data_IF_403044996750
#
_entry.id   IF_403044996750
#
_cell.length_a   1.000
_cell.length_b   1.000
_cell.length_c   1.000
_cell.angle_alpha   90.00
_cell.angle_beta   90.00
_cell.angle_gamma   90.00
#
_symmetry.space_group_name_H-M   'P 1'
#
loop_
_entity.id
_entity.type
_entity.pdbx_description
1 polymer ?
#
# COMPACT_ATOMS: atom_id res chain seq x y z
N UNK A 1 -12.34 7.24 4.78
CA UNK A 1 -11.57 6.04 5.48
C UNK A 1 -10.57 6.00 6.71
N UNK A 2 -10.46 5.34 7.64
CA UNK A 2 -9.87 5.36 8.73
C UNK A 2 -8.44 4.65 8.13
N UNK A 3 -7.20 5.06 8.50
CA UNK A 3 -5.67 4.60 7.75
C UNK A 3 -5.50 3.64 9.03
N UNK A 4 -4.31 2.86 8.88
CA UNK A 4 -3.53 2.37 9.71
C UNK A 4 -3.11 2.94 11.23
N UNK A 5 -2.75 3.91 10.80
CA UNK A 5 -2.41 5.19 12.46
C UNK A 5 -3.96 5.46 13.05
N UNK A 6 -4.79 5.70 12.61
CA UNK A 6 -6.13 5.70 13.45
C UNK A 6 -6.56 4.79 13.69
N UNK A 7 -6.47 3.28 13.25
CA UNK A 7 -7.00 2.21 14.12
C UNK A 7 -6.05 1.59 14.85
N UNK A 8 -4.93 2.50 15.05
CA UNK A 8 -3.74 1.87 15.69
C UNK A 8 -4.03 2.42 17.33
N UNK A 9 -4.36 3.96 16.98
CA UNK A 9 -4.82 5.13 17.93
C UNK A 9 -6.31 4.15 19.10
N UNK A 10 -7.28 4.16 17.71
CA UNK A 10 -8.38 3.50 18.83
C UNK A 10 -8.19 2.50 19.24
N UNK A 11 -7.23 1.35 19.15
CA UNK A 11 -7.18 0.06 19.39
C UNK A 11 -6.46 0.04 20.70
N UNK A 12 -5.70 1.44 20.56
CA UNK A 12 -4.78 0.80 22.17
C UNK A 12 -5.58 2.22 23.00
N UNK A 13 -6.24 3.14 22.43
CA UNK A 13 -7.02 3.52 23.54
C UNK A 13 -8.45 3.24 23.86
N UNK A 14 -8.65 1.77 23.37
CA UNK A 14 -9.35 0.60 24.04
C UNK A 14 -8.92 -0.17 25.04
N UNK A 15 -7.41 0.06 24.96
CA UNK A 15 -6.79 -0.50 26.54
C UNK A 15 -6.72 -0.43 27.49
N UNK A 16 -8.35 -0.59 28.32
CA UNK A 16 -8.15 0.54 29.82
C UNK A 16 -7.86 -0.49 30.37
N UNK A 17 -7.76 -0.32 32.15
CA UNK A 17 -7.07 -0.86 32.99
C UNK A 17 -8.13 -0.29 34.13
N UNK A 18 -8.84 -1.63 34.25
CA UNK A 18 -10.18 -1.15 35.66
C UNK A 18 -9.34 -1.15 36.42
N UNK A 19 -9.66 -0.05 37.59
CA UNK A 19 -9.43 -0.14 39.08
C UNK A 19 -8.64 -1.27 39.68
N UNK A 20 -7.84 -1.11 40.62
CA UNK A 20 -7.51 -2.45 41.15
C UNK A 20 -7.05 -3.55 40.57
N UNK A 21 -7.02 -3.71 39.36
CA UNK A 21 -6.50 -4.67 38.56
C UNK A 21 -4.65 -4.70 38.34
N UNK A 22 -4.05 -5.93 38.30
CA UNK A 22 -2.55 -5.93 38.69
C UNK A 22 -2.14 -5.36 37.05
N UNK A 23 -0.79 -4.67 37.40
CA UNK A 23 -0.52 -4.18 36.12
C UNK A 23 0.47 -5.24 34.68
N UNK A 24 -0.22 -6.45 35.59
CA UNK A 24 0.04 -7.62 34.35
C UNK A 24 -1.59 -7.91 33.05
N UNK A 25 -2.75 -7.74 33.92
CA UNK A 25 -3.76 -7.81 33.29
C UNK A 25 -3.96 -6.10 32.28
N UNK A 26 -3.67 -5.49 32.67
CA UNK A 26 -3.54 -4.15 31.64
C UNK A 26 -3.84 -4.63 30.11
N UNK A 27 -3.12 -5.77 29.61
CA UNK A 27 -3.39 -5.52 28.06
C UNK A 27 -4.41 -6.41 27.90
N UNK A 28 -5.16 -7.63 29.30
CA UNK A 28 -6.23 -8.40 29.21
C UNK A 28 -7.51 -7.49 28.89
N UNK A 29 -7.91 -7.01 28.44
CA UNK A 29 -9.44 -6.83 27.90
C UNK A 29 -10.09 -8.06 27.62
N UNK A 30 -9.20 -9.06 27.53
CA UNK A 30 -10.03 -10.64 26.86
C UNK A 30 -8.92 -11.40 27.72
N UNK A 31 -9.24 -12.19 27.76
CA UNK A 31 -8.73 -14.00 27.84
C UNK A 31 -7.70 -14.35 27.33
N UNK A 32 -6.37 -14.54 27.95
CA UNK A 32 -4.91 -15.02 27.41
C UNK A 32 -5.46 -16.61 26.68
N UNK A 33 -6.30 -17.36 27.20
CA UNK A 33 -6.59 -18.54 26.77
C UNK A 33 -7.28 -18.54 25.27
N UNK A 34 -8.07 -17.64 25.09
CA UNK A 34 -8.80 -17.20 23.87
C UNK A 34 -8.00 -17.08 22.76
N UNK A 35 -8.67 -17.31 21.68
CA UNK A 35 -7.54 -16.83 19.66
C UNK A 35 -8.22 -15.48 20.16
N UNK A 36 -9.38 -15.12 20.06
CA UNK A 36 -9.86 -13.63 19.59
C UNK A 36 -8.81 -12.73 20.42
N UNK A 37 -8.50 -12.98 21.77
CA UNK A 37 -7.12 -12.35 22.60
C UNK A 37 -5.90 -11.94 21.61
N UNK A 38 -5.23 -13.22 21.34
CA UNK A 38 -3.64 -13.17 20.53
C UNK A 38 -4.58 -12.68 19.03
N UNK A 39 -5.64 -13.01 18.24
CA UNK A 39 -5.67 -12.02 17.14
C UNK A 39 -6.03 -10.57 17.25
N UNK A 40 -5.96 -10.29 18.27
CA UNK A 40 -6.40 -8.58 18.56
C UNK A 40 -4.79 -7.85 18.68
N UNK A 41 -3.96 -9.21 19.40
CA UNK A 41 -2.63 -8.73 19.92
C UNK A 41 -1.54 -8.45 17.84
N UNK A 42 -2.21 -9.83 17.19
CA UNK A 42 -1.72 -9.78 15.97
C UNK A 42 -2.21 -8.49 15.17
N UNK A 43 -3.12 -8.09 15.43
CA UNK A 43 -3.63 -7.38 14.80
C UNK A 43 -2.78 -5.49 15.42
N UNK A 44 -2.99 -5.79 16.66
CA UNK A 44 -1.59 -4.42 16.90
C UNK A 44 -0.53 -4.05 16.08
N UNK A 45 0.30 -5.31 15.87
CA UNK A 45 1.29 -5.70 15.82
C UNK A 45 1.34 -4.97 13.75
N UNK A 46 0.32 -5.93 13.22
CA UNK A 46 0.11 -5.92 11.68
C UNK A 46 0.32 -3.94 11.23
N UNK A 47 -0.86 -3.53 12.54
CA UNK A 47 -1.19 -1.63 12.14
C UNK A 47 0.13 -1.15 12.65
N UNK A 48 0.83 -1.47 13.82
CA UNK A 48 2.22 -0.82 14.11
C UNK A 48 3.31 -0.78 12.39
N UNK A 49 3.06 -1.91 11.85
CA UNK A 49 4.11 -2.29 10.75
C UNK A 49 3.80 -1.65 9.74
N UNK A 50 2.31 -1.17 9.78
CA UNK A 50 1.77 -0.36 8.47
C UNK A 50 2.31 0.95 8.67
N UNK A 51 1.53 1.73 9.78
CA UNK A 51 2.30 2.84 10.48
C UNK A 51 4.07 3.39 10.12
N UNK A 52 4.99 2.31 10.19
CA UNK A 52 6.42 2.58 9.80
C UNK A 52 6.66 2.49 8.35
N UNK A 53 6.00 1.76 7.67
CA UNK A 53 6.13 1.74 6.10
C UNK A 53 5.36 3.03 5.56
N UNK A 54 4.41 3.49 6.64
CA UNK A 54 3.57 4.30 6.12
C UNK A 54 4.33 6.02 6.17
N UNK A 55 5.20 5.95 7.63
CA UNK A 55 6.46 6.86 8.19
C UNK A 55 7.37 6.90 6.76
N UNK A 56 8.19 5.94 6.75
CA UNK A 56 9.06 5.38 5.83
C UNK A 56 8.29 6.12 4.31
N UNK A 57 7.38 5.67 3.98
CA UNK A 57 6.81 6.38 2.55
C UNK A 57 6.84 8.11 2.48
N UNK A 58 6.15 8.61 3.65
CA UNK A 58 6.04 9.82 3.66
C UNK A 58 7.98 10.60 3.57
N UNK A 59 8.84 10.23 4.68
CA UNK A 59 9.90 10.54 3.85
C UNK A 59 10.83 10.30 3.16
N UNK A 60 10.69 8.69 2.14
CA UNK A 60 10.91 8.58 0.58
C UNK A 60 10.23 9.71 -0.29
N UNK A 61 8.89 10.80 0.13
CA UNK A 61 8.41 11.35 -0.67
C UNK A 61 8.98 13.12 -0.22
N UNK A 62 10.26 12.86 0.41
CA UNK A 62 11.03 14.19 1.02
C UNK A 62 10.22 14.67 2.21
N UNK A 63 9.33 14.03 2.74
CA UNK A 63 8.45 15.17 4.04
C UNK A 63 9.58 15.10 5.00
N UNK A 64 9.21 16.21 6.24
CA UNK A 64 10.31 15.82 7.08
C UNK A 64 8.82 15.26 8.12
N UNK A 65 9.55 13.31 8.78
CA UNK A 65 8.86 12.91 9.45
C UNK A 65 9.72 12.59 11.17
N UNK A 66 10.68 13.14 11.11
CA UNK A 66 11.34 13.01 12.29
C UNK A 66 10.57 13.01 13.52
N UNK A 67 9.72 13.79 13.65
CA UNK A 67 8.84 13.79 14.93
C UNK A 67 8.08 12.15 15.05
N UNK A 68 7.69 11.43 13.79
CA UNK A 68 7.16 10.48 14.03
C UNK A 68 7.88 9.40 14.08
N UNK A 69 9.51 9.29 13.30
CA UNK A 69 9.94 8.60 13.67
C UNK A 69 10.60 8.40 15.25
N UNK A 70 10.96 9.20 15.81
CA UNK A 70 10.91 9.84 17.54
C UNK A 70 10.19 8.52 18.11
N UNK A 71 8.85 8.39 18.06
CA UNK A 71 8.21 8.09 18.87
C UNK A 71 7.86 6.48 18.30
N UNK A 72 8.27 6.22 17.34
CA UNK A 72 8.43 4.54 17.09
C UNK A 72 8.49 3.68 17.91
N UNK A 73 10.01 4.12 18.48
CA UNK A 73 10.83 3.19 19.82
C UNK A 73 9.13 3.17 20.93
N UNK A 74 8.86 3.98 21.08
CA UNK A 74 7.52 4.47 22.29
C UNK A 74 6.51 3.27 22.12
N UNK A 75 5.87 3.80 20.71
CA UNK A 75 4.79 3.19 20.09
C UNK A 75 5.06 1.07 20.23
N UNK A 76 6.16 0.74 19.83
CA UNK A 76 6.74 -0.38 19.95
C UNK A 76 6.39 -1.20 21.55
N UNK A 77 7.45 -0.19 22.23
CA UNK A 77 7.29 -0.62 23.54
C UNK A 77 5.99 -0.64 24.48
N UNK A 78 4.47 0.23 23.72
CA UNK A 78 3.49 -0.21 24.04
C UNK A 78 2.65 -1.08 23.34
N UNK A 79 3.26 -1.82 21.83
CA UNK A 79 2.63 -3.18 21.39
C UNK A 79 3.50 -3.88 22.23
N UNK A 80 4.27 -4.11 22.65
CA UNK A 80 5.40 -5.44 23.03
C UNK A 80 6.03 -5.51 24.65
N UNK A 81 5.79 -3.93 25.16
CA UNK A 81 6.30 -4.02 26.51
C UNK A 81 5.33 -3.70 27.49
N UNK A 82 5.37 -3.85 28.72
CA UNK A 82 4.90 -2.62 29.91
C UNK A 82 5.97 -2.16 30.55
N UNK A 83 5.46 -1.14 30.48
CA UNK A 83 5.98 -0.01 31.14
C UNK A 83 5.47 0.57 32.58
N UNK A 84 4.49 0.52 32.98
CA UNK A 84 3.80 1.56 34.33
C UNK A 84 5.21 1.76 34.99
N UNK A 85 5.40 3.34 35.67
CA UNK A 85 6.38 3.52 36.69
C UNK A 85 5.54 2.93 37.56
N UNK A 86 6.57 2.35 38.61
CA UNK A 86 5.82 1.38 40.07
C UNK A 86 5.65 2.88 40.97
N UNK A 87 5.64 3.78 40.66
CA UNK A 87 5.44 4.85 41.82
C UNK A 87 4.12 4.89 41.23
N UNK A 88 3.35 4.55 40.32
CA UNK A 88 1.58 4.79 39.98
C UNK A 88 0.55 4.03 40.07
N UNK A 89 0.94 2.73 41.08
CA UNK A 89 -0.02 2.01 41.51
C UNK A 89 -1.44 2.38 42.47
N UNK A 90 -1.51 3.86 42.81
CA UNK A 90 -2.13 3.72 43.73
C UNK A 90 -3.43 4.96 42.95
N UNK A 91 -3.12 5.25 41.66
CA UNK A 91 -5.26 6.25 41.61
C UNK A 91 -5.87 5.74 40.30
N UNK A 92 -7.00 5.70 40.49
CA UNK A 92 -8.21 5.58 40.19
C UNK A 92 -8.00 5.62 38.65
N UNK A 93 -7.93 4.73 37.30
CA UNK A 93 -8.48 4.59 36.29
C UNK A 93 -7.05 5.42 35.20
N UNK A 94 -6.06 4.78 34.99
CA UNK A 94 -4.98 5.89 34.61
C UNK A 94 -4.74 5.23 32.81
N UNK A 95 -4.80 6.19 31.96
CA UNK A 95 -4.33 5.97 30.37
C UNK A 95 -2.73 5.07 30.53
N UNK A 96 -2.89 3.64 29.86
CA UNK A 96 -2.23 2.66 30.01
C UNK A 96 -0.47 3.58 28.94
N UNK A 97 -0.94 4.85 28.24
CA UNK A 97 -0.30 5.23 27.07
C UNK A 97 -0.03 6.75 27.61
N UNK A 98 1.12 7.35 27.13
CA UNK A 98 1.17 8.85 27.42
C UNK A 98 0.33 9.68 26.37
N UNK A 99 -0.64 10.81 26.58
CA UNK A 99 -1.58 11.48 26.10
C UNK A 99 -0.96 12.21 24.75
N UNK A 100 0.48 12.49 24.92
CA UNK A 100 1.20 12.71 24.42
C UNK A 100 1.51 12.11 22.89
N UNK A 101 2.12 10.50 23.24
CA UNK A 101 2.17 10.30 22.35
C UNK A 101 0.90 9.51 21.37
N UNK A 102 -0.14 9.57 21.62
CA UNK A 102 -1.38 9.14 21.53
C UNK A 102 -2.10 10.55 20.18
N UNK A 103 -1.49 11.71 20.89
CA UNK A 103 -2.13 12.90 19.65
C UNK A 103 -1.15 13.12 18.96
N UNK A 104 0.55 12.62 18.59
CA UNK A 104 1.13 12.43 17.79
C UNK A 104 1.10 11.18 17.30
N UNK A 105 0.64 10.20 17.48
CA UNK A 105 -0.25 9.02 15.88
C UNK A 105 -1.36 9.62 15.43
N UNK A 106 -2.37 10.35 16.24
CA UNK A 106 -3.68 10.57 16.01
C UNK A 106 -3.06 11.82 14.47
N UNK A 107 -2.30 12.49 14.93
CA UNK A 107 -1.50 13.75 14.34
C UNK A 107 -1.01 12.96 12.48
N UNK A 108 -0.50 11.61 13.14
CA UNK A 108 0.24 11.23 11.78
C UNK A 108 -0.53 10.51 11.02
N UNK A 109 -2.17 10.17 11.82
CA UNK A 109 -2.96 9.62 10.85
C UNK A 109 -3.69 11.08 10.44
N UNK A 110 -3.76 12.00 10.85
CA UNK A 110 -4.36 13.18 9.55
C UNK A 110 -3.27 13.60 8.92
N UNK A 111 -2.07 13.83 8.90
CA UNK A 111 -0.84 13.70 7.71
C UNK A 111 -1.12 12.67 6.75
N UNK A 112 -1.29 11.26 7.35
CA UNK A 112 -1.64 10.18 5.95
C UNK A 112 -3.35 10.31 5.35
N UNK A 113 -3.92 10.74 6.05
CA UNK A 113 -5.16 11.31 5.61
C UNK A 113 -4.89 12.36 4.13
N UNK A 114 -4.18 13.37 4.82
CA UNK A 114 -3.93 14.75 3.91
C UNK A 114 -2.99 14.32 2.80
N UNK A 115 -2.39 13.47 2.93
CA UNK A 115 -1.12 13.14 1.70
C UNK A 115 -2.02 11.57 0.89
N UNK A 116 -2.88 11.20 1.57
CA UNK A 116 -3.71 10.19 1.10
C UNK A 116 -5.06 10.81 -0.24
N UNK A 117 -5.27 12.27 0.40
CA UNK A 117 -6.47 12.48 0.03
C UNK A 117 -5.46 13.22 -1.70
N UNK A 118 -4.52 13.37 -1.71
CA UNK A 118 -4.30 13.59 -2.98
C UNK A 118 -3.71 11.90 -3.79
N UNK A 119 -4.17 11.12 -3.80
CA UNK A 119 -3.88 10.03 -4.19
C UNK A 119 -5.17 8.94 -4.22
N UNK A 120 -6.24 9.56 -4.06
CA UNK A 120 -7.82 8.49 -4.26
C UNK A 120 -7.38 8.11 -6.25
N UNK A 121 -7.51 7.18 -5.91
CA UNK A 121 -8.20 6.73 -7.27
C UNK A 121 -9.47 7.38 -7.31
N UNK A 122 -9.75 8.09 -8.36
CA UNK A 122 -11.09 9.09 -8.45
C UNK A 122 -11.87 8.41 -9.49
N UNK A 123 -13.07 8.56 -9.82
CA UNK A 123 -13.99 8.18 -10.55
C UNK A 123 -13.62 8.45 -12.20
N UNK A 124 -12.73 9.65 -12.06
CA UNK A 124 -12.19 10.20 -13.65
C UNK A 124 -11.12 8.88 -13.66
N UNK A 125 -10.12 8.48 -12.84
CA UNK A 125 -9.06 7.61 -12.95
C UNK A 125 -9.65 6.41 -13.70
N UNK A 126 -10.39 5.65 -12.61
CA UNK A 126 -11.09 4.32 -13.34
C UNK A 126 -11.50 4.51 -14.97
N UNK A 127 -12.09 5.91 -14.62
CA UNK A 127 -13.04 6.05 -16.46
C UNK A 127 -11.44 6.13 -17.36
N UNK A 128 -9.91 6.44 -17.27
CA UNK A 128 -9.18 6.35 -17.89
C UNK A 128 -8.54 5.00 -17.86
N UNK A 129 -8.68 4.01 -16.95
CA UNK A 129 -7.92 2.70 -16.99
C UNK A 129 -8.89 2.44 -17.93
N UNK A 130 -10.26 2.32 -17.21
CA UNK A 130 -10.96 1.71 -18.21
C UNK A 130 -10.84 1.73 -19.46
N UNK A 131 -10.62 2.84 -20.34
CA UNK A 131 -9.84 3.57 -21.64
C UNK A 131 -9.30 2.36 -21.99
N UNK A 132 -8.22 2.42 -21.22
CA UNK A 132 -6.46 1.94 -21.28
C UNK A 132 -6.82 0.53 -21.53
N UNK A 133 -7.83 -0.13 -20.93
CA UNK A 133 -7.82 -1.69 -20.86
C UNK A 133 -8.58 -1.82 -21.67
N UNK A 134 -9.98 -1.00 -22.78
CA UNK A 134 -10.15 -1.01 -24.00
C UNK A 134 -9.73 -0.97 -25.08
N UNK A 135 -8.27 -0.11 -25.10
CA UNK A 135 -7.36 0.22 -26.41
C UNK A 135 -6.34 -1.43 -26.02
N UNK A 136 -5.96 -1.67 -24.93
CA UNK A 136 -5.33 -2.94 -24.67
C UNK A 136 -6.15 -4.41 -25.32
N UNK A 137 -7.60 -4.43 -24.73
CA UNK A 137 -8.00 -5.63 -25.81
C UNK A 137 -8.21 -5.39 -27.41
N UNK A 138 -7.88 -3.84 -28.25
CA UNK A 138 -8.46 -4.08 -29.34
C UNK A 138 -6.21 -4.33 -29.55
N UNK A 139 -5.94 -4.15 -28.92
CA UNK A 139 -4.44 -4.16 -29.45
C UNK A 139 -4.11 -5.59 -29.26
N UNK A 140 -4.25 -6.37 -28.26
CA UNK A 140 -4.37 -8.02 -28.16
C UNK A 140 -4.81 -8.69 -28.81
N UNK A 141 -6.34 -8.32 -29.80
CA UNK A 141 -6.92 -8.93 -29.96
C UNK A 141 -6.49 -9.09 -31.64
N UNK A 142 -6.41 -7.63 -32.36
CA UNK A 142 -5.76 -7.57 -33.44
C UNK A 142 -4.41 -7.44 -34.03
N UNK A 143 -3.86 -7.91 -33.13
CA UNK A 143 -2.28 -8.52 -33.23
C UNK A 143 -2.30 -9.79 -33.68
N UNK A 144 -1.20 -10.10 -34.69
CA UNK A 144 -1.46 -11.71 -35.22
C UNK A 144 0.31 -12.17 -34.88
N UNK A 145 0.80 -11.66 -33.78
CA UNK A 145 1.98 -11.44 -33.73
C UNK A 145 2.37 -12.19 -32.89
N UNK A 146 1.58 -12.22 -31.92
CA UNK A 146 1.15 -13.37 -30.82
C UNK A 146 0.63 -14.74 -30.67
N UNK A 147 1.37 -15.92 -29.70
CA UNK A 147 0.60 -16.95 -30.16
C UNK A 147 -0.08 -16.89 -28.94
N UNK A 148 -1.19 -18.13 -29.11
CA UNK A 148 -2.94 -18.09 -29.10
C UNK A 148 -2.52 -18.26 -27.42
N UNK A 149 -1.37 -18.72 -26.58
CA UNK A 149 -1.25 -19.11 -25.45
C UNK A 149 -1.20 -17.46 -24.63
N UNK A 150 -0.70 -16.70 -24.77
CA UNK A 150 0.04 -15.19 -24.58
C UNK A 150 -1.39 -14.16 -24.63
N UNK A 151 -1.64 -14.64 -26.22
CA UNK A 151 -3.34 -14.03 -26.13
C UNK A 151 -4.14 -13.93 -25.97
N UNK A 152 -4.51 -15.30 -24.78
CA UNK A 152 -5.52 -16.12 -24.17
C UNK A 152 -4.89 -15.28 -22.19
N UNK A 153 -3.96 -15.64 -21.83
CA UNK A 153 -3.24 -14.70 -21.09
C UNK A 153 -3.62 -13.34 -20.55
N UNK A 154 -3.17 -12.73 -22.02
CA UNK A 154 -3.45 -11.31 -21.36
C UNK A 154 -4.67 -10.41 -21.65
N UNK A 155 -5.76 -11.51 -22.26
CA UNK A 155 -6.97 -11.10 -22.41
C UNK A 155 -7.84 -11.37 -21.41
N UNK A 156 -7.21 -12.98 -20.57
CA UNK A 156 -7.54 -12.72 -19.12
C UNK A 156 -7.46 -12.04 -18.12
N UNK A 157 -6.32 -11.37 -17.86
CA UNK A 157 -5.42 -10.17 -17.28
C UNK A 157 -6.36 -8.68 -17.26
N UNK A 158 -6.89 -8.45 -18.86
CA UNK A 158 -7.57 -7.35 -19.01
C UNK A 158 -9.37 -7.73 -18.34
N UNK A 159 -9.88 -8.77 -18.66
CA UNK A 159 -10.76 -9.07 -18.18
C UNK A 159 -10.43 -9.05 -16.61
N UNK A 160 -9.85 -9.54 -15.98
CA UNK A 160 -9.76 -9.61 -14.19
C UNK A 160 -9.49 -7.73 -13.81
N UNK A 161 -8.70 -6.93 -14.78
CA UNK A 161 -8.49 -5.52 -14.38
C UNK A 161 -9.96 -5.11 -14.69
N UNK A 162 -10.59 -5.27 -15.26
CA UNK A 162 -11.72 -4.81 -15.58
C UNK A 162 -13.04 -5.01 -15.05
N UNK A 163 -12.84 -6.12 -14.44
CA UNK A 163 -13.47 -6.38 -12.98
C UNK A 163 -13.60 -5.89 -11.77
N UNK A 164 -12.31 -5.81 -11.57
CA UNK A 164 -11.43 -4.97 -10.31
C UNK A 164 -11.83 -3.75 -10.12
N UNK A 165 -11.67 -3.09 -11.55
CA UNK A 165 -12.03 -2.04 -11.40
C UNK A 165 -13.26 -1.41 -11.49
N UNK A 166 -14.42 -2.40 -12.12
CA UNK A 166 -15.56 -1.91 -11.76
C UNK A 166 -16.46 -2.13 -10.73
N UNK A 167 -15.49 -3.03 -10.05
CA UNK A 167 -16.09 -3.78 -8.74
C UNK A 167 -14.90 -2.86 -7.53
N UNK A 168 -14.53 -1.78 -8.17
CA UNK A 168 -13.22 -0.84 -7.05
C UNK A 168 -13.83 -0.63 -5.55
N UNK A 169 -15.11 -0.36 -5.36
CA UNK A 169 -15.61 -0.78 -4.25
C UNK A 169 -15.54 -1.65 -3.58
N UNK A 170 -15.61 -2.59 -3.60
CA UNK A 170 -15.50 -4.22 -3.25
C UNK A 170 -13.99 -4.66 -2.72
N UNK A 171 -13.20 -4.24 -4.21
CA UNK A 171 -11.86 -4.91 -4.35
C UNK A 171 -10.75 -4.31 -3.53
N UNK A 172 -11.25 -3.03 -3.54
CA UNK A 172 -10.34 -1.68 -3.15
C UNK A 172 -9.18 -1.53 -4.05
N UNK A 173 -8.38 -0.50 -4.02
CA UNK A 173 -7.24 -0.01 -4.77
C UNK A 173 -5.74 -0.87 -4.51
N UNK A 174 -5.46 -1.97 -4.06
CA UNK A 174 -4.37 -2.56 -3.82
C UNK A 174 -4.33 -3.89 -5.10
N UNK A 175 -6.09 -4.62 -4.72
CA UNK A 175 -6.22 -5.27 -5.57
C UNK A 175 -5.95 -4.82 -7.25
N UNK A 176 -6.75 -3.93 -7.12
CA UNK A 176 -6.56 -3.01 -8.70
C UNK A 176 -5.31 -2.82 -9.52
N UNK A 177 -4.26 -2.32 -8.60
CA UNK A 177 -2.98 -2.03 -8.42
C UNK A 177 -2.01 -2.68 -9.12
N UNK A 178 -2.61 -4.83 -8.30
CA UNK A 178 -1.62 -5.62 -8.74
C UNK A 178 -2.24 -5.93 -9.93
N UNK A 179 -3.78 -6.37 -10.42
CA UNK A 179 -3.38 -6.64 -11.54
C UNK A 179 -3.43 -5.73 -12.94
N UNK A 180 -3.38 -4.38 -12.48
CA UNK A 180 -3.10 -3.59 -13.79
C UNK A 180 -1.50 -3.68 -13.60
N UNK A 181 -0.85 -3.60 -12.94
CA UNK A 181 0.45 -3.87 -12.58
C UNK A 181 1.11 -4.92 -13.53
N UNK A 182 0.30 -5.97 -13.40
CA UNK A 182 0.79 -7.32 -13.83
C UNK A 182 0.16 -7.44 -15.09
N UNK A 183 -0.79 -7.09 -15.92
CA UNK A 183 -1.33 -6.50 -17.13
C UNK A 183 -0.12 -5.46 -17.48
N UNK A 184 0.53 -4.83 -17.11
CA UNK A 184 1.32 -3.79 -17.86
C UNK A 184 2.58 -4.72 -18.22
N UNK A 185 3.45 -5.00 -16.82
CA UNK A 185 4.15 -6.53 -16.92
C UNK A 185 3.99 -7.43 -17.98
N UNK A 186 2.95 -7.70 -18.39
CA UNK A 186 2.71 -9.00 -19.52
C UNK A 186 2.90 -8.45 -21.08
N UNK A 187 2.30 -7.41 -20.81
CA UNK A 187 2.23 -6.51 -22.50
C UNK A 187 3.47 -5.99 -22.44
N UNK A 188 4.48 -5.70 -21.80
CA UNK A 188 5.82 -5.09 -21.98
C UNK A 188 6.82 -6.67 -22.31
N UNK A 189 6.50 -7.65 -21.68
CA UNK A 189 7.27 -8.76 -21.93
C UNK A 189 6.73 -9.43 -23.41
N UNK A 190 5.41 -9.46 -23.93
CA UNK A 190 4.83 -9.90 -24.77
C UNK A 190 5.49 -9.20 -25.99
N UNK A 191 5.42 -7.77 -25.57
CA UNK A 191 6.48 -6.79 -26.45
C UNK A 191 7.72 -7.05 -27.14
N UNK A 192 8.61 -7.60 -25.93
CA UNK A 192 9.78 -7.92 -26.22
C UNK A 192 9.90 -9.32 -26.90
N UNK A 193 9.22 -10.09 -26.49
CA UNK A 193 9.45 -11.44 -27.29
C UNK A 193 8.67 -11.91 -28.12
N UNK A 194 7.76 -11.42 -28.75
CA UNK A 194 6.75 -11.84 -29.55
C UNK A 194 6.36 -10.51 -30.64
N UNK A 195 6.33 -9.71 -30.01
CA UNK A 195 5.85 -8.43 -30.96
C UNK A 195 6.76 -7.97 -32.35
N UNK A 196 6.80 -7.52 -33.53
CA UNK A 196 8.16 -7.30 -34.15
C UNK A 196 8.02 -5.73 -34.23
N UNK A 197 8.92 -5.38 -34.38
CA UNK A 197 9.95 -3.94 -33.97
C UNK A 197 9.36 -2.93 -34.72
N UNK A 198 8.33 -2.89 -35.73
CA UNK A 198 6.99 -1.85 -36.28
C UNK A 198 6.56 -1.49 -35.62
N UNK A 199 5.86 -2.81 -34.33
CA UNK A 199 4.34 -2.75 -33.87
C UNK A 199 4.79 -2.54 -32.68
N UNK A 200 6.12 -3.02 -31.82
CA UNK A 200 6.58 -2.96 -30.69
C UNK A 200 6.01 -1.37 -29.71
N UNK A 201 6.29 -0.12 -30.18
CA UNK A 201 6.05 1.06 -29.99
C UNK A 201 5.04 1.33 -29.41
N UNK A 202 3.70 0.45 -30.04
CA UNK A 202 2.56 0.91 -29.15
C UNK A 202 2.27 -0.20 -28.56
N UNK A 203 2.93 -1.54 -28.15
CA UNK A 203 2.86 -2.06 -27.13
C UNK A 203 3.30 -1.30 -25.96
N UNK A 204 4.28 -1.06 -26.30
CA UNK A 204 5.44 -0.11 -24.94
C UNK A 204 4.68 0.88 -24.91
N UNK A 205 3.92 1.49 -25.45
CA UNK A 205 2.68 2.74 -24.65
C UNK A 205 2.04 2.59 -24.46
N UNK A 206 0.89 1.26 -24.42
CA UNK A 206 0.61 0.77 -24.18
C UNK A 206 0.27 -0.10 -22.50
N UNK A 207 1.66 -0.63 -22.23
CA UNK A 207 2.32 -1.16 -21.33
C UNK A 207 2.61 -0.28 -20.70
N UNK A 208 3.27 1.14 -20.56
CA UNK A 208 3.58 2.24 -20.00
C UNK A 208 2.26 2.81 -19.26
N UNK A 209 1.29 3.28 -19.69
CA UNK A 209 -0.34 3.68 -19.58
C UNK A 209 -0.38 2.83 -18.56
N UNK A 210 -0.54 1.60 -18.64
CA UNK A 210 -1.10 0.90 -17.39
C UNK A 210 -0.37 1.09 -15.98
N UNK A 211 1.02 0.87 -16.35
CA UNK A 211 2.14 1.00 -15.57
C UNK A 211 2.22 2.01 -14.56
N UNK A 212 2.34 2.59 -15.35
CA UNK A 212 1.95 4.31 -14.99
C UNK A 212 0.27 4.66 -13.95
N UNK A 213 -0.37 4.13 -14.89
CA UNK A 213 -1.88 4.05 -13.57
C UNK A 213 -2.11 3.72 -12.44
N UNK A 214 -1.18 2.32 -12.05
CA UNK A 214 -0.81 1.03 -10.92
C UNK A 214 -0.20 1.94 -10.27
N UNK A 215 1.19 2.92 -10.95
CA UNK A 215 1.92 3.06 -10.03
C UNK A 215 1.28 4.71 -9.43
N UNK A 216 0.59 5.46 -10.12
CA UNK A 216 0.00 6.76 -9.55
C UNK A 216 -0.66 6.47 -8.45
N UNK A 217 -1.13 5.67 -7.96
CA UNK A 217 -2.28 5.39 -7.13
C UNK A 217 -1.47 4.40 -6.33
N UNK A 218 -0.24 4.46 -5.79
CA UNK A 218 0.72 4.01 -4.87
C UNK A 218 1.70 5.36 -4.60
N UNK A 219 0.98 6.14 -3.83
CA UNK A 219 1.47 7.69 -3.39
C UNK A 219 3.48 7.39 -3.04
N UNK A 220 3.81 8.20 -4.95
CA UNK A 220 4.97 8.68 -4.46
C UNK A 220 5.42 9.59 -5.50
N UNK A 221 6.25 10.96 -5.30
CA UNK A 221 6.92 11.28 -6.69
C UNK A 221 8.29 11.07 -6.69
N UNK A 222 8.57 9.59 -6.07
CA UNK A 222 9.67 9.15 -5.84
C UNK A 222 9.48 7.69 -6.47
N UNK A 223 8.43 7.57 -7.08
CA UNK A 223 8.10 6.27 -8.67
C UNK A 223 8.21 7.17 -9.36
N UNK A 224 8.11 8.30 -9.98
CA UNK A 224 8.26 8.75 -11.38
C UNK A 224 9.82 9.24 -11.60
N UNK A 225 10.63 9.29 -10.60
CA UNK A 225 11.94 9.15 -10.45
C UNK A 225 12.13 7.73 -10.41
N UNK A 226 11.75 6.81 -10.21
CA UNK A 226 12.12 5.16 -9.52
C UNK A 226 11.93 4.26 -10.85
N UNK A 227 10.79 5.26 -11.84
CA UNK A 227 10.08 4.28 -12.99
C UNK A 227 10.63 4.90 -13.88
N UNK A 228 11.23 6.14 -14.48
CA UNK A 228 12.02 6.72 -14.93
C UNK A 228 13.29 6.12 -15.25
N UNK A 229 13.57 5.42 -13.90
CA UNK A 229 15.10 4.84 -13.61
C UNK A 229 14.84 3.31 -13.78
N UNK A 230 13.97 2.93 -13.62
CA UNK A 230 13.53 1.05 -14.00
C UNK A 230 13.49 1.45 -15.31
N UNK A 231 12.58 2.27 -15.84
CA UNK A 231 12.22 2.36 -17.54
C UNK A 231 13.74 2.44 -18.26
N UNK A 232 14.38 3.56 -17.90
CA UNK A 232 15.88 4.12 -18.54
C UNK A 232 17.04 2.88 -17.71
N UNK A 233 17.04 2.01 -16.73
CA UNK A 233 17.49 1.02 -16.55
C UNK A 233 17.16 -0.12 -17.60
N UNK A 234 16.01 -0.63 -17.35
CA UNK A 234 15.95 -1.35 -18.01
C UNK A 234 16.09 -1.24 -20.07
N UNK A 235 16.10 0.32 -20.40
CA UNK A 235 16.19 0.18 -21.76
C UNK A 235 17.45 0.52 -21.57
N UNK A 236 18.68 0.75 -21.27
CA UNK A 236 19.58 1.11 -21.12
C UNK A 236 20.55 -0.01 -20.98
N UNK A 237 20.20 -1.04 -20.00
CA UNK A 237 20.07 -2.33 -20.05
C UNK A 237 20.15 -3.38 -21.43
N UNK A 238 18.94 -2.81 -21.52
CA UNK A 238 18.48 -2.90 -23.28
C UNK A 238 19.65 -3.12 -24.01
N UNK A 239 19.87 -1.35 -24.28
CA UNK A 239 20.94 -0.89 -25.01
C UNK A 239 22.58 -0.91 -24.67
N UNK A 240 23.39 -1.00 -23.71
CA UNK A 240 24.06 -1.79 -23.43
C UNK A 240 24.16 -3.53 -23.94
N UNK A 241 23.10 -4.37 -23.69
CA UNK A 241 23.38 -6.06 -24.12
C UNK A 241 23.65 -5.71 -25.77
N UNK A 242 23.01 -4.94 -26.48
CA UNK A 242 22.86 -4.78 -28.06
C UNK A 242 23.33 -3.90 -28.56
N UNK A 243 24.15 -2.22 -27.66
CA UNK A 243 24.90 -1.54 -28.40
C UNK A 243 26.62 -2.23 -28.64
N UNK A 244 27.05 -2.92 -29.53
CA UNK A 244 28.42 -3.52 -30.08
C UNK A 244 28.08 -4.32 -31.14
#
# INVERSE_FOLDING_TARGET
MSNSAFKLHDLIMDWTVPPNTPPEQIRFNGDPTSLEFWRSQSRAVELLKDVERAVDGLHADGQDVEMFRDIMPELYQVVFSYSVPWQQINANERPVVDRMLMRLLKSLGLTLQMVNNSLFITGDDITDLLTYLDDAVTLVRESQDIDDAVRRYLLGLIEEARRVANEFQTFGDVELRSVTFELGAALLGAADDQVPEERRAGWLDQAKKLIKKAAVSAGTKALDRGSDALLDGATDAINSAFGG
#
